data_IF_104494224865
#
_entry.id   IF_104494224865
#
_cell.length_a   1.000
_cell.length_b   1.000
_cell.length_c   1.000
_cell.angle_alpha   90.00
_cell.angle_beta   90.00
_cell.angle_gamma   90.00
#
_symmetry.space_group_name_H-M   'P 1'
#
loop_
_entity.id
_entity.type
_entity.pdbx_description
1 polymer ?
#
# COMPACT_ATOMS: atom_id res chain seq x y z
N UNK A 1 -29.09 -1.53 2.76
CA UNK A 1 -28.76 -1.15 1.72
C UNK A 1 -27.86 -1.62 1.03
N UNK A 2 -27.91 -2.05 0.25
CA UNK A 2 -26.50 -3.12 -0.26
C UNK A 2 -25.21 -1.94 -1.25
N UNK A 3 -24.79 -1.57 -0.52
CA UNK A 3 -23.20 -0.47 -0.80
C UNK A 3 -22.69 -1.66 -2.00
N UNK A 4 -22.22 -1.44 -3.57
CA UNK A 4 -21.97 -1.89 -4.22
C UNK A 4 -20.12 -1.44 -4.05
N UNK A 5 -19.76 -2.69 -4.05
CA UNK A 5 -18.19 -2.76 -3.86
C UNK A 5 -17.85 -1.60 -4.91
N UNK A 6 -17.05 -0.25 -4.02
CA UNK A 6 -16.56 0.32 -4.45
C UNK A 6 -14.90 0.33 -5.15
N UNK A 7 -14.44 1.02 -6.03
CA UNK A 7 -13.05 0.57 -6.56
C UNK A 7 -12.55 1.20 -7.26
N UNK A 8 -11.36 1.58 -7.68
CA UNK A 8 -11.17 1.95 -9.10
C UNK A 8 -9.24 1.99 -9.14
N UNK A 9 -8.97 3.12 -9.84
CA UNK A 9 -7.19 2.76 -9.93
C UNK A 9 -6.71 4.07 -9.18
N UNK A 10 -5.37 3.81 -8.72
CA UNK A 10 -5.02 4.98 -7.72
C UNK A 10 -3.43 4.67 -8.10
N UNK A 11 -2.24 5.81 -8.21
CA UNK A 11 -1.26 5.82 -7.79
C UNK A 11 -0.72 5.48 -6.75
N UNK A 12 0.43 4.43 -6.21
CA UNK A 12 1.43 4.59 -5.57
C UNK A 12 2.66 5.44 -5.25
N UNK A 13 3.33 5.46 -4.29
CA UNK A 13 4.92 5.81 -4.55
C UNK A 13 5.41 5.05 -2.61
N UNK A 14 6.82 4.76 -3.42
CA UNK A 14 7.79 4.44 -1.96
C UNK A 14 9.11 4.30 -1.96
N UNK A 15 9.74 4.10 -1.38
CA UNK A 15 11.56 4.25 -1.09
C UNK A 15 11.95 2.97 -1.28
N UNK A 16 12.39 2.95 -2.05
CA UNK A 16 13.21 1.60 -2.99
C UNK A 16 14.16 1.09 -1.86
N UNK A 17 14.94 2.52 -1.30
CA UNK A 17 16.22 1.91 -0.57
C UNK A 17 15.86 1.38 1.15
N UNK A 18 14.55 1.39 1.79
CA UNK A 18 14.02 1.01 2.62
C UNK A 18 14.00 -0.40 2.88
N UNK A 19 14.23 -1.42 1.73
CA UNK A 19 13.84 -3.16 1.41
C UNK A 19 14.88 -3.65 0.48
N UNK A 20 16.28 -3.45 0.81
CA UNK A 20 17.75 -3.33 0.44
C UNK A 20 17.77 -4.47 -0.72
N UNK A 21 16.65 -5.97 -0.69
CA UNK A 21 16.57 -7.06 -1.22
C UNK A 21 15.72 -7.44 -1.77
N UNK A 22 14.09 -6.63 -1.42
CA UNK A 22 12.92 -7.13 -1.67
C UNK A 22 12.41 -6.15 -2.50
N UNK A 23 11.34 -6.39 -4.13
CA UNK A 23 10.46 -5.66 -4.49
C UNK A 23 9.64 -5.35 -3.54
N UNK A 24 9.70 -3.94 -3.17
CA UNK A 24 8.87 -3.53 -1.90
C UNK A 24 7.08 -3.50 -2.15
N UNK A 25 6.85 -3.80 -3.78
CA UNK A 25 6.22 -4.40 -3.96
C UNK A 25 6.04 -5.28 -4.98
N UNK A 26 4.90 -6.34 -4.78
CA UNK A 26 5.15 -7.13 -5.87
C UNK A 26 3.81 -6.94 -7.64
N UNK A 27 4.01 -7.11 -8.04
CA UNK A 27 3.41 -6.82 -9.31
C UNK A 27 2.53 -8.23 -9.15
N UNK A 28 0.78 -7.63 -8.84
CA UNK A 28 -0.29 -9.01 -8.66
C UNK A 28 -0.64 -8.63 -7.20
N UNK A 29 0.56 -8.50 -5.79
CA UNK A 29 0.67 -8.30 -4.88
C UNK A 29 -0.71 -7.80 -4.29
N UNK A 30 -0.95 -8.37 -3.41
CA UNK A 30 -2.68 -7.59 -2.80
C UNK A 30 -2.12 -7.26 -1.41
N UNK A 31 -2.87 -6.02 -1.41
CA UNK A 31 -2.56 -5.13 0.24
C UNK A 31 -3.53 -4.42 0.83
N UNK A 32 -3.38 -4.28 1.68
CA UNK A 32 -4.25 -3.61 3.05
C UNK A 32 -4.37 -2.27 2.78
N UNK A 33 -5.06 -1.07 2.49
CA UNK A 33 -5.04 0.32 2.71
C UNK A 33 -5.28 0.52 4.19
N UNK A 34 -4.71 1.37 4.36
CA UNK A 34 -4.74 2.37 6.05
C UNK A 34 -4.51 3.32 6.07
N UNK A 35 -4.95 4.40 6.88
CA UNK A 35 -4.99 5.44 7.49
C UNK A 35 -3.63 5.32 8.29
N UNK A 36 -2.50 6.11 8.18
CA UNK A 36 -0.93 6.55 9.09
C UNK A 36 -0.58 7.78 8.76
N UNK A 37 -0.76 7.87 10.54
CA UNK A 37 0.02 9.16 10.11
C UNK A 37 1.45 9.25 10.29
N UNK A 38 2.37 9.65 8.97
CA UNK A 38 3.81 10.17 9.14
C UNK A 38 4.24 10.29 9.75
N UNK A 39 5.57 9.71 10.11
CA UNK A 39 6.34 9.54 11.51
C UNK A 39 7.14 11.51 11.55
N UNK A 40 6.69 12.19 10.52
CA UNK A 40 7.38 13.55 10.15
C UNK A 40 5.88 14.15 10.91
N UNK A 41 6.64 15.60 11.44
CA UNK A 41 5.55 16.71 12.10
C UNK A 41 4.98 16.99 11.33
N UNK A 42 3.88 17.68 11.34
CA UNK A 42 3.41 18.46 10.31
C UNK A 42 3.14 17.72 9.27
N UNK A 43 2.83 16.54 8.74
CA UNK A 43 2.63 16.02 7.40
C UNK A 43 1.45 15.55 7.87
N UNK A 44 0.04 16.10 6.72
CA UNK A 44 -0.95 15.23 7.03
C UNK A 44 -1.06 13.74 7.03
N UNK A 45 -2.01 13.08 7.87
CA UNK A 45 -2.29 11.68 7.53
C UNK A 45 -2.17 10.77 6.15
N UNK A 46 -1.62 9.88 5.75
CA UNK A 46 -1.41 9.66 4.47
C UNK A 46 -2.39 8.38 4.38
N UNK A 47 -2.50 7.48 3.17
CA UNK A 47 -3.08 6.36 3.11
C UNK A 47 -1.78 5.22 2.62
N UNK A 48 -1.47 4.48 3.55
CA UNK A 48 -0.30 3.38 3.92
C UNK A 48 -0.85 2.11 2.70
N UNK A 49 0.03 1.51 2.43
CA UNK A 49 -0.29 0.08 1.75
C UNK A 49 0.62 -0.58 2.93
N UNK A 50 -0.67 -1.94 3.53
CA UNK A 50 0.39 -2.58 4.30
C UNK A 50 0.17 -4.55 3.63
N UNK A 51 1.34 -4.87 3.74
CA UNK A 51 1.35 -6.31 3.42
C UNK A 51 0.82 -6.99 4.47
N UNK A 52 0.00 -8.25 4.17
CA UNK A 52 0.24 -9.60 5.04
C UNK A 52 0.50 -9.76 6.42
N UNK A 53 1.91 -9.27 6.51
CA UNK A 53 2.70 -10.18 7.74
C UNK A 53 2.71 -8.68 8.37
N UNK A 54 2.01 -6.72 8.23
CA UNK A 54 1.89 -6.16 8.71
C UNK A 54 2.99 -5.09 8.86
N UNK A 55 3.87 -5.26 7.66
CA UNK A 55 4.71 -4.27 7.01
C UNK A 55 4.40 -3.51 5.89
N UNK A 56 4.68 -1.99 6.71
CA UNK A 56 4.35 -0.69 5.33
C UNK A 56 5.09 -0.99 4.46
N UNK A 57 4.46 -1.11 2.90
CA UNK A 57 5.50 -1.14 1.70
C UNK A 57 5.01 0.28 1.04
N UNK A 58 4.31 1.08 1.28
CA UNK A 58 4.55 2.24 0.50
C UNK A 58 3.08 3.04 0.60
N UNK A 59 3.05 4.29 0.00
CA UNK A 59 1.80 5.24 0.31
C UNK A 59 0.55 5.42 -1.25
N UNK A 60 -0.45 5.37 -0.79
CA UNK A 60 -1.15 5.91 -2.31
C UNK A 60 -0.39 7.67 -2.48
N UNK A 61 -0.45 8.25 -3.35
CA UNK A 61 -0.40 9.67 -3.98
C UNK A 61 -1.54 10.00 -3.49
N UNK A 62 -1.43 11.35 -2.86
CA UNK A 62 -2.18 12.59 -2.58
C UNK A 62 -3.31 12.60 -3.41
N UNK A 63 -3.02 12.87 -4.81
CA UNK A 63 -4.08 13.59 -5.72
C UNK A 63 -5.21 12.26 -5.71
N UNK A 64 -5.26 10.74 -5.40
CA UNK A 64 -5.52 9.53 -5.88
C UNK A 64 -6.72 9.57 -4.76
N UNK A 65 -6.45 9.94 -3.36
CA UNK A 65 -6.33 9.84 -2.02
C UNK A 65 -8.23 9.75 -2.23
N UNK A 66 -8.79 10.79 -2.93
CA UNK A 66 -10.00 11.36 -1.65
C UNK A 66 -11.20 10.32 -2.17
N UNK A 67 -11.47 9.68 -2.58
CA UNK A 67 -12.27 8.09 -3.40
C UNK A 67 -12.27 6.91 -2.53
N UNK A 68 -10.47 6.92 -1.67
CA UNK A 68 -10.23 5.85 -1.27
C UNK A 68 -10.66 5.77 0.41
N UNK A 69 -10.43 7.53 0.81
CA UNK A 69 -10.43 8.25 1.83
C UNK A 69 -12.38 8.06 2.46
N UNK A 70 -12.67 8.42 1.52
CA UNK A 70 -14.18 7.94 1.46
C UNK A 70 -14.87 6.21 1.91
N UNK A 71 -14.57 5.96 1.38
CA UNK A 71 -14.44 4.33 0.89
C UNK A 71 -13.88 4.09 2.36
N UNK A 72 -13.35 3.96 2.80
CA UNK A 72 -12.37 3.76 4.31
C UNK A 72 -13.68 4.14 5.74
N UNK A 73 -14.49 5.11 5.32
CA UNK A 73 -15.36 5.39 6.38
C UNK A 73 -16.92 4.88 6.25
N UNK A 74 -17.06 4.22 4.57
CA UNK A 74 -18.13 3.36 4.43
C UNK A 74 -17.76 1.78 4.52
N UNK A 75 -16.71 1.38 4.27
CA UNK A 75 -16.29 -0.45 4.15
C UNK A 75 -15.25 -0.63 5.30
N UNK A 76 -15.55 -2.00 5.52
CA UNK A 76 -14.90 -2.63 6.77
C UNK A 76 -13.28 -2.68 6.12
N UNK A 77 -12.89 -3.20 5.00
CA UNK A 77 -11.82 -3.25 4.35
C UNK A 77 -11.54 -2.20 2.94
N UNK A 78 -10.51 -2.17 3.00
CA UNK A 78 -10.21 -1.60 1.45
C UNK A 78 -8.87 -1.98 1.37
N UNK A 79 -8.71 -2.56 0.22
CA UNK A 79 -7.24 -3.56 -0.74
C UNK A 79 -7.01 -2.84 -2.09
N UNK A 80 -5.93 -3.17 -2.32
CA UNK A 80 -5.48 -2.87 -3.37
C UNK A 80 -4.23 -4.18 -3.96
N UNK A 81 -4.92 -4.40 -5.46
CA UNK A 81 -3.78 -4.97 -6.19
C UNK A 81 -2.68 -4.16 -6.50
N UNK A 82 -1.25 -4.50 -7.25
CA UNK A 82 -0.61 -4.09 -7.70
C UNK A 82 -0.39 -4.43 -9.64
N UNK A 83 -0.60 -3.46 -9.98
CA UNK A 83 -1.09 -3.58 -11.47
C UNK A 83 0.46 -3.77 -12.22
N UNK A 84 1.35 -2.11 -11.99
CA UNK A 84 2.32 -1.45 -13.23
C UNK A 84 3.25 -1.26 -11.93
N UNK A 85 4.77 -1.16 -12.13
CA UNK A 85 5.87 -0.50 -11.60
C UNK A 85 5.64 0.52 -12.63
N UNK A 86 5.81 1.46 -12.24
CA UNK A 86 6.59 3.20 -12.94
C UNK A 86 7.77 3.73 -12.55
N UNK A 87 8.19 4.69 -12.83
CA UNK A 87 9.36 5.51 -13.04
C UNK A 87 10.26 5.28 -11.54
N UNK A 88 11.59 5.23 -12.15
CA UNK A 88 12.20 5.18 -10.65
C UNK A 88 13.08 6.68 -10.57
N UNK A 89 13.24 7.26 -9.55
CA UNK A 89 14.38 8.11 -9.16
C UNK A 89 14.83 8.54 -8.24
N UNK A 90 15.66 9.10 -7.94
CA UNK A 90 16.81 9.75 -6.48
C UNK A 90 16.10 11.08 -6.45
N UNK A 91 15.36 10.66 -5.13
CA UNK A 91 16.24 12.55 -4.57
C UNK A 91 16.31 12.72 -3.30
N UNK A 92 16.64 13.77 -2.96
CA UNK A 92 16.75 14.05 -1.44
C UNK A 92 15.70 13.87 -0.47
N UNK A 93 16.01 13.07 0.43
CA UNK A 93 15.41 12.94 1.66
C UNK A 93 15.79 14.06 2.51
N UNK A 94 15.27 14.99 2.89
CA UNK A 94 15.10 15.91 3.67
C UNK A 94 15.66 15.84 5.36
N UNK A 95 14.66 15.10 5.57
CA UNK A 95 14.83 14.60 7.05
C UNK A 95 16.05 14.07 7.30
N UNK A 96 16.30 12.90 6.35
CA UNK A 96 17.66 11.94 6.55
C UNK A 96 19.26 12.60 6.52
N UNK A 97 18.76 13.73 5.29
CA UNK A 97 19.98 14.66 4.48
C UNK A 97 20.58 13.54 3.60
N UNK A 98 20.23 12.52 3.47
CA UNK A 98 20.50 11.84 1.99
C UNK A 98 19.81 11.54 0.82
N UNK A 99 20.17 10.93 -0.30
CA UNK A 99 19.73 10.69 -1.53
C UNK A 99 18.98 9.46 -1.19
N UNK A 100 17.91 9.23 -2.26
CA UNK A 100 17.18 8.05 -1.56
C UNK A 100 16.65 7.62 -2.61
N UNK A 101 16.49 6.59 -3.38
CA UNK A 101 15.54 6.12 -4.39
C UNK A 101 14.33 5.62 -4.35
N UNK A 102 13.46 6.64 -4.95
CA UNK A 102 12.09 6.17 -4.68
C UNK A 102 11.26 5.86 -6.40
N UNK A 103 10.27 4.72 -6.07
CA UNK A 103 9.28 4.16 -7.37
C UNK A 103 8.01 4.65 -6.94
N UNK A 104 7.58 4.67 -7.97
CA UNK A 104 6.06 4.83 -8.57
C UNK A 104 5.39 3.29 -9.52
N UNK A 105 4.55 3.33 -8.86
CA UNK A 105 3.50 2.09 -9.42
C UNK A 105 1.60 2.78 -9.89
N UNK A 106 0.86 1.98 -9.93
CA UNK A 106 -0.49 2.02 -10.38
C UNK A 106 -1.18 0.60 -9.67
N UNK A 107 -1.86 1.14 -9.21
CA UNK A 107 -2.85 -0.19 -8.21
C UNK A 107 -4.12 0.03 -8.78
N UNK A 108 -4.88 -1.41 -8.61
CA UNK A 108 -6.73 -1.48 -8.60
C UNK A 108 -7.09 -1.76 -7.10
N UNK A 109 -7.79 -1.06 -6.76
CA UNK A 109 -8.39 -0.80 -5.74
C UNK A 109 -9.98 -1.27 -5.40
N UNK A 110 -10.38 -1.60 -4.36
CA UNK A 110 -11.54 -2.11 -4.25
C UNK A 110 -12.07 -2.05 -2.87
N UNK A 111 -13.03 -2.13 -2.31
CA UNK A 111 -13.90 -2.18 -0.96
C UNK A 111 -14.33 -3.90 -0.73
N UNK A 112 -14.11 -3.91 0.47
CA UNK A 112 -14.38 -5.76 0.81
C UNK A 112 -15.26 -5.80 1.90
N UNK A 113 -16.70 -6.08 2.21
CA UNK A 113 -17.46 -6.30 3.38
C UNK A 113 -16.48 -7.46 4.58
N UNK A 114 -15.79 -8.31 3.83
CA UNK A 114 -15.28 -9.38 4.90
C UNK A 114 -13.62 -9.24 4.59
N UNK A 115 -13.30 -10.05 5.30
CA UNK A 115 -11.31 -10.41 4.92
C UNK A 115 -11.36 -10.84 3.79
N UNK A 116 -10.13 -10.67 2.84
CA UNK A 116 -10.13 -11.23 2.18
C UNK A 116 -9.11 -13.05 2.16
N UNK A 117 -9.39 -13.68 1.82
CA UNK A 117 -9.13 -15.00 2.03
C UNK A 117 -7.84 -14.70 1.66
N UNK A 118 -7.27 -14.30 0.30
CA UNK A 118 -5.84 -14.64 0.04
C UNK A 118 -5.25 -13.73 0.96
N UNK A 119 -5.32 -12.65 1.56
CA UNK A 119 -5.01 -11.69 2.84
C UNK A 119 -4.53 -12.59 3.67
N UNK A 120 -5.41 -13.64 4.09
CA UNK A 120 -5.28 -14.63 5.39
C UNK A 120 -4.37 -16.14 4.68
N UNK A 121 -4.56 -16.17 3.87
CA UNK A 121 -3.37 -17.44 3.32
C UNK A 121 -2.17 -16.72 3.40
N UNK A 122 -1.78 -15.81 2.70
CA UNK A 122 -0.48 -15.16 2.98
C UNK A 122 0.46 -15.30 4.14
N UNK A 123 -0.60 -14.70 5.19
CA UNK A 123 0.17 -14.69 6.70
C UNK A 123 0.00 -16.21 7.67
N UNK A 124 -0.64 -17.29 6.58
CA UNK A 124 -0.54 -18.60 7.09
C UNK A 124 0.87 -19.45 6.58
N UNK A 125 1.28 -19.24 5.48
CA UNK A 125 2.28 -20.24 4.57
C UNK A 125 3.33 -19.96 5.41
N UNK A 126 3.38 -19.24 6.44
CA UNK A 126 5.04 -19.35 7.50
C UNK A 126 5.48 -20.78 7.73
N UNK A 127 4.25 -21.73 8.21
CA UNK A 127 4.50 -22.66 8.53
C UNK A 127 4.46 -24.05 8.28
N UNK A 128 5.37 -25.00 7.76
CA UNK A 128 4.65 -25.89 6.90
C UNK A 128 6.58 -25.65 5.73
N UNK A 129 7.97 -26.25 6.43
CA UNK A 129 8.91 -26.95 5.85
C UNK A 129 10.27 -26.49 6.38
N UNK A 130 10.58 -27.73 7.53
CA UNK A 130 12.15 -28.09 7.99
C UNK A 130 11.95 -28.87 9.19
N UNK A 131 12.21 -30.59 7.85
CA UNK A 131 11.66 -31.78 8.11
C UNK A 131 13.23 -32.39 8.42
#
# INVERSE_FOLDING_TARGET
>A
MSILPLGGSASIIYVTHDYELAACFLVGGLYRILPRMPSSPNQPEGLALWDPEGRHRGWIRRCDRLEIDEALTQAAYVYCRVEQRGRRWTRLDSRLDTFREWQEGTVEWWTASEEEEAWISTVSGSEEDEN
#
